data_IF_136502675060
#
_entry.id   IF_136502675060
#
_cell.length_a   1.000
_cell.length_b   1.000
_cell.length_c   1.000
_cell.angle_alpha   90.00
_cell.angle_beta   90.00
_cell.angle_gamma   90.00
#
_symmetry.space_group_name_H-M   'P 1'
#
loop_
_entity.id
_entity.type
_entity.pdbx_description
1 polymer ?
#
# COMPACT_ATOMS: atom_id res chain seq x y z
N UNK A 1 -13.45 -36.89 -22.24
CA UNK A 1 -14.79 -35.94 -22.70
C UNK A 1 -15.09 -35.63 -21.16
N UNK A 2 -14.32 -34.86 -20.26
CA UNK A 2 -14.79 -33.94 -19.02
C UNK A 2 -15.40 -32.87 -19.37
N UNK A 3 -16.21 -32.10 -19.24
CA UNK A 3 -16.96 -30.71 -19.16
C UNK A 3 -16.09 -30.09 -18.05
N UNK A 4 -15.89 -29.04 -17.93
CA UNK A 4 -15.36 -28.19 -16.54
C UNK A 4 -16.77 -27.60 -15.74
N UNK A 5 -16.72 -27.83 -14.49
CA UNK A 5 -18.45 -27.21 -14.27
C UNK A 5 -17.16 -26.21 -13.33
N UNK A 6 -18.05 -24.79 -14.12
CA UNK A 6 -17.78 -23.08 -13.91
C UNK A 6 -18.78 -23.06 -12.72
N UNK A 7 -18.75 -23.69 -11.52
CA UNK A 7 -19.49 -23.28 -10.39
C UNK A 7 -19.36 -21.88 -9.99
N UNK A 8 -20.30 -20.67 -10.43
CA UNK A 8 -20.78 -20.16 -10.42
C UNK A 8 -20.37 -19.52 -8.55
N UNK A 9 -19.57 -18.91 -7.88
CA UNK A 9 -19.59 -18.58 -6.25
C UNK A 9 -20.65 -17.22 -5.97
N UNK A 10 -21.47 -17.72 -5.19
CA UNK A 10 -22.59 -16.43 -5.33
C UNK A 10 -21.95 -15.09 -4.44
N UNK A 11 -22.08 -13.68 -5.56
CA UNK A 11 -21.22 -12.59 -4.72
C UNK A 11 -20.81 -12.02 -5.87
N UNK A 12 -20.10 -12.86 -7.07
CA UNK A 12 -19.40 -12.03 -8.18
C UNK A 12 -19.84 -12.23 -9.18
N UNK A 13 -20.08 -11.52 -9.86
CA UNK A 13 -20.36 -11.26 -11.76
C UNK A 13 -19.34 -11.95 -12.09
N UNK A 14 -19.14 -13.01 -13.26
CA UNK A 14 -18.48 -13.80 -14.11
C UNK A 14 -17.70 -12.42 -15.00
N UNK A 15 -17.14 -12.26 -14.49
CA UNK A 15 -15.56 -10.99 -15.38
C UNK A 15 -15.55 -10.02 -14.57
N UNK A 16 -15.29 -10.10 -13.46
CA UNK A 16 -14.63 -9.02 -12.36
C UNK A 16 -13.25 -8.90 -12.20
N UNK A 17 -12.26 -8.20 -12.48
CA UNK A 17 -10.91 -8.85 -12.10
C UNK A 17 -10.79 -8.79 -10.42
N UNK A 18 -10.08 -9.88 -10.41
CA UNK A 18 -9.95 -10.29 -8.49
C UNK A 18 -8.58 -9.55 -7.99
N UNK A 19 -9.35 -8.49 -7.29
CA UNK A 19 -8.00 -7.55 -7.05
C UNK A 19 -6.85 -8.48 -6.65
N UNK A 20 -5.73 -8.33 -6.86
CA UNK A 20 -4.13 -8.98 -6.33
C UNK A 20 -3.82 -8.97 -5.27
N UNK A 21 -4.28 -7.78 -4.25
CA UNK A 21 -4.57 -8.34 -2.87
C UNK A 21 -5.12 -7.10 -2.15
N UNK A 22 -4.85 -7.52 -0.64
CA UNK A 22 -5.20 -5.75 -0.21
C UNK A 22 -4.26 -5.07 0.05
N UNK A 23 -4.16 -3.72 -0.07
CA UNK A 23 -3.69 -2.41 0.13
C UNK A 23 -4.05 -1.81 1.13
N UNK A 24 -3.87 -1.28 2.78
CA UNK A 24 -4.60 -0.88 3.76
C UNK A 24 -3.09 0.31 3.90
N UNK A 25 -3.87 0.99 4.56
CA UNK A 25 -3.06 2.49 5.31
C UNK A 25 -3.63 2.84 6.82
N UNK A 26 -2.72 2.94 7.48
CA UNK A 26 -3.11 3.61 9.07
C UNK A 26 -2.45 4.50 9.09
N UNK A 27 -2.60 5.77 9.69
CA UNK A 27 -1.87 7.13 10.04
C UNK A 27 -2.13 7.77 11.38
N UNK A 28 -1.26 7.71 11.71
CA UNK A 28 -1.05 7.64 12.93
C UNK A 28 -0.43 9.27 13.96
N UNK A 29 -0.57 9.69 14.78
CA UNK A 29 -0.59 11.43 15.36
C UNK A 29 -1.18 11.83 16.14
N UNK A 30 -0.88 13.64 16.00
CA UNK A 30 -1.63 14.36 16.49
C UNK A 30 -2.81 14.78 15.56
N UNK A 31 -4.04 15.13 15.78
CA UNK A 31 -5.03 15.41 14.97
C UNK A 31 -6.11 16.12 15.68
N UNK A 32 -6.15 17.37 14.65
CA UNK A 32 -7.08 18.28 15.24
C UNK A 32 -8.59 18.51 14.13
N UNK A 33 -9.57 17.98 14.18
CA UNK A 33 -10.85 17.66 13.13
C UNK A 33 -11.23 19.02 12.60
N UNK A 34 -11.12 19.60 11.70
CA UNK A 34 -12.15 20.58 11.26
C UNK A 34 -13.37 21.17 11.71
N UNK A 35 -14.01 22.06 12.46
CA UNK A 35 -15.68 21.91 13.20
C UNK A 35 -16.36 21.97 12.15
N UNK A 36 -16.55 22.07 10.90
CA UNK A 36 -17.16 21.72 9.47
C UNK A 36 -17.15 20.85 8.87
N UNK A 37 -16.69 19.77 9.50
CA UNK A 37 -16.58 18.49 8.86
C UNK A 37 -17.68 17.67 9.77
N UNK A 38 -18.25 17.37 8.12
CA UNK A 38 -19.97 16.29 7.95
C UNK A 38 -19.79 14.67 7.12
N UNK A 39 -18.43 14.83 6.66
CA UNK A 39 -18.53 14.11 5.79
C UNK A 39 -17.50 12.95 6.48
N UNK A 40 -17.29 11.56 6.08
CA UNK A 40 -16.67 10.64 6.61
C UNK A 40 -15.56 10.14 5.39
N UNK A 41 -14.76 9.56 5.97
CA UNK A 41 -13.22 9.32 5.49
C UNK A 41 -13.69 8.19 4.13
N UNK A 42 -14.31 7.58 4.28
CA UNK A 42 -14.67 6.75 3.23
C UNK A 42 -15.01 7.76 2.01
N UNK A 43 -16.20 8.02 2.34
CA UNK A 43 -17.02 9.39 1.26
C UNK A 43 -16.15 10.36 0.10
N UNK A 44 -15.02 10.43 1.33
CA UNK A 44 -13.98 11.53 0.88
C UNK A 44 -13.10 10.98 -0.14
N UNK A 45 -12.74 9.96 0.63
CA UNK A 45 -11.60 9.18 -0.43
C UNK A 45 -12.18 8.75 -1.87
N UNK A 46 -13.05 7.95 -1.76
CA UNK A 46 -14.40 7.61 -2.95
C UNK A 46 -14.34 8.11 -4.00
N UNK A 47 -14.90 9.60 -3.32
CA UNK A 47 -15.00 10.87 -4.05
C UNK A 47 -13.73 11.20 -4.75
N UNK A 48 -12.80 11.08 -4.42
CA UNK A 48 -11.01 11.58 -4.59
C UNK A 48 -10.40 10.89 -5.47
N UNK A 49 -10.48 9.42 -5.31
CA UNK A 49 -10.22 8.34 -5.97
C UNK A 49 -11.01 8.26 -7.63
N UNK A 50 -12.40 8.52 -7.41
CA UNK A 50 -12.90 8.84 -8.70
C UNK A 50 -12.82 9.66 -9.41
N UNK A 51 -12.75 11.16 -8.81
CA UNK A 51 -12.15 12.27 -8.99
C UNK A 51 -10.32 12.04 -10.09
N UNK A 52 -9.97 11.61 -9.34
CA UNK A 52 -8.22 10.74 -10.02
C UNK A 52 -7.99 10.13 -11.11
N UNK A 53 -9.64 9.37 -11.40
CA UNK A 53 -9.88 7.85 -11.87
C UNK A 53 -8.42 6.59 -11.71
N UNK A 54 -8.55 6.88 -10.07
CA UNK A 54 -7.60 5.77 -9.42
C UNK A 54 -8.45 4.51 -8.92
N UNK A 55 -10.05 4.96 -9.22
CA UNK A 55 -11.23 3.65 -8.88
C UNK A 55 -11.47 3.16 -9.66
N UNK A 56 -11.03 1.71 -9.93
CA UNK A 56 -11.70 1.23 -11.00
C UNK A 56 -13.39 0.99 -10.79
N UNK A 57 -13.70 1.75 -12.27
CA UNK A 57 -15.29 1.95 -12.27
C UNK A 57 -15.76 0.60 -13.62
N UNK A 58 -14.97 0.13 -13.62
CA UNK A 58 -15.58 -1.28 -14.87
C UNK A 58 -16.61 -1.70 -14.10
N UNK A 59 -18.17 -1.02 -14.89
CA UNK A 59 -19.04 -2.25 -14.61
C UNK A 59 -19.44 -3.14 -16.22
N UNK A 60 -20.64 -3.60 -15.89
CA UNK A 60 -21.06 -4.17 -17.11
C UNK A 60 -22.89 -4.06 -17.25
N UNK A 61 -23.09 -3.42 -18.48
CA UNK A 61 -24.66 -2.99 -19.08
C UNK A 61 -24.72 -4.33 -19.78
N UNK A 62 -25.78 -4.81 -18.98
CA UNK A 62 -26.75 -5.51 -19.78
C UNK A 62 -27.68 -4.95 -20.91
N UNK A 63 -27.44 -5.14 -22.16
CA UNK A 63 -28.28 -4.87 -23.14
C UNK A 63 -29.40 -6.11 -23.33
N UNK A 64 -30.63 -5.98 -23.43
CA UNK A 64 -31.33 -7.23 -24.16
C UNK A 64 -31.59 -6.89 -25.75
N UNK A 65 -31.51 -7.54 -26.43
CA UNK A 65 -31.36 -7.57 -27.64
C UNK A 65 -32.33 -8.64 -28.39
N UNK A 66 -33.22 -8.16 -29.66
CA UNK A 66 -33.41 -9.70 -30.45
C UNK A 66 -32.70 -10.90 -30.09
N UNK A 67 -31.26 -10.96 -30.42
CA UNK A 67 -30.87 -11.97 -30.35
C UNK A 67 -30.22 -12.61 -29.36
N UNK A 68 -30.59 -12.04 -27.95
CA UNK A 68 -30.48 -12.16 -26.41
C UNK A 68 -29.74 -10.92 -25.74
N UNK A 69 -29.00 -11.45 -24.57
CA UNK A 69 -28.55 -10.83 -23.57
C UNK A 69 -27.10 -10.28 -24.40
N UNK A 70 -26.83 -8.99 -24.68
CA UNK A 70 -25.55 -8.65 -24.81
C UNK A 70 -24.62 -7.74 -23.55
N UNK A 71 -23.71 -8.38 -22.92
CA UNK A 71 -23.06 -7.54 -21.85
C UNK A 71 -21.69 -7.26 -22.21
N UNK A 72 -22.15 -5.34 -22.19
CA UNK A 72 -20.82 -4.76 -22.61
C UNK A 72 -20.19 -4.03 -21.07
N UNK A 73 -19.18 -4.32 -21.49
CA UNK A 73 -18.03 -3.12 -20.26
C UNK A 73 -18.44 -2.00 -20.26
N UNK A 74 -18.59 -1.33 -19.22
CA UNK A 74 -18.47 0.33 -19.23
C UNK A 74 -17.60 0.67 -18.36
N UNK A 75 -16.96 2.00 -18.38
CA UNK A 75 -15.83 2.38 -17.01
C UNK A 75 -14.67 2.30 -17.27
N UNK A 76 -13.63 2.30 -16.91
CA UNK A 76 -12.31 2.26 -17.20
C UNK A 76 -11.51 1.53 -15.97
N UNK A 77 -10.65 0.84 -16.24
CA UNK A 77 -9.69 0.55 -15.11
C UNK A 77 -8.90 1.53 -14.13
N UNK A 78 -9.06 1.19 -13.54
CA UNK A 78 -8.41 1.87 -12.10
C UNK A 78 -7.26 1.44 -11.55
N UNK A 79 -6.72 2.01 -10.62
CA UNK A 79 -5.59 1.35 -9.69
C UNK A 79 -5.82 0.19 -8.77
N UNK A 80 -7.46 0.73 -7.96
CA UNK A 80 -7.77 -0.13 -6.82
C UNK A 80 -9.23 0.20 -7.00
N UNK A 81 -9.81 -1.07 -6.36
CA UNK A 81 -11.44 -1.27 -6.32
C UNK A 81 -11.42 -0.85 -4.32
N UNK A 82 -12.21 -0.16 -3.95
CA UNK A 82 -12.57 -0.01 -2.93
C UNK A 82 -13.29 -0.83 -1.75
N UNK A 83 -12.98 -0.45 -0.86
CA UNK A 83 -13.09 -1.80 0.01
C UNK A 83 -13.83 -1.01 1.45
N UNK A 84 -12.98 -0.17 1.85
CA UNK A 84 -13.69 0.15 3.38
C UNK A 84 -12.56 1.25 3.61
N UNK A 85 -13.06 2.50 5.02
CA UNK A 85 -12.16 3.77 5.04
C UNK A 85 -13.22 4.05 6.37
N UNK A 86 -12.34 4.48 7.62
CA UNK A 86 -12.54 5.25 9.22
C UNK A 86 -11.50 5.73 9.34
N UNK A 87 -12.19 6.36 10.48
CA UNK A 87 -11.32 6.71 11.61
C UNK A 87 -11.64 6.11 13.18
N UNK A 88 -10.53 6.55 13.78
CA UNK A 88 -10.84 5.73 15.61
C UNK A 88 -11.09 4.67 15.45
N UNK A 89 -10.48 3.48 14.94
CA UNK A 89 -10.37 2.30 15.04
C UNK A 89 -10.12 1.98 16.51
N UNK A 90 -10.97 1.36 17.41
CA UNK A 90 -9.97 0.58 18.57
C UNK A 90 -9.00 0.18 18.68
N UNK A 91 -7.75 0.24 18.96
CA UNK A 91 -6.39 -0.37 18.86
C UNK A 91 -6.35 -1.62 19.74
N UNK A 92 -5.85 -2.78 19.65
CA UNK A 92 -6.10 -4.14 20.35
C UNK A 92 -5.15 -3.61 21.58
N UNK A 93 -3.81 -3.26 21.39
CA UNK A 93 -2.84 -2.90 22.31
C UNK A 93 -1.94 -2.00 22.02
N UNK A 94 -2.36 -0.80 21.75
CA UNK A 94 -1.52 0.16 21.16
C UNK A 94 -2.41 1.67 20.82
N UNK A 95 -1.79 2.90 20.07
CA UNK A 95 -2.16 3.89 19.59
C UNK A 95 -2.98 3.71 18.84
N UNK A 96 -4.67 4.14 18.61
CA UNK A 96 -5.47 4.00 17.85
C UNK A 96 -5.20 5.04 16.52
N UNK A 97 -5.57 4.47 15.30
CA UNK A 97 -4.97 5.30 14.22
C UNK A 97 -5.63 6.29 13.74
N UNK A 98 -5.52 7.36 13.48
CA UNK A 98 -6.49 9.05 13.08
C UNK A 98 -6.90 8.14 12.31
N UNK A 99 -6.86 7.99 10.80
CA UNK A 99 -7.73 7.58 10.18
C UNK A 99 -6.86 5.94 9.49
N UNK A 100 -7.93 5.04 9.11
CA UNK A 100 -7.99 3.79 7.82
C UNK A 100 -8.21 4.00 6.70
N UNK A 101 -7.62 3.60 5.57
CA UNK A 101 -8.17 3.17 4.86
C UNK A 101 -7.45 1.95 4.22
N UNK A 102 -8.49 0.99 3.37
CA UNK A 102 -8.16 -0.22 3.01
C UNK A 102 -9.19 -0.37 1.34
N UNK A 103 -8.06 -0.95 0.70
CA UNK A 103 -8.27 -0.80 -1.32
C UNK A 103 -8.19 -2.17 -1.46
N UNK A 104 -8.34 -3.02 -2.44
CA UNK A 104 -8.50 -4.24 -3.58
C UNK A 104 -6.81 -3.25 -4.59
N UNK A 105 -5.91 -3.90 -4.86
CA UNK A 105 -5.27 -3.41 -5.78
C UNK A 105 -5.60 -4.27 -6.56
N UNK A 106 -5.70 -3.55 -7.46
CA UNK A 106 -5.63 -3.88 -9.24
C UNK A 106 -3.91 -4.39 -9.24
N UNK A 107 -4.00 -5.84 -10.65
CA UNK A 107 -3.01 -5.72 -11.32
C UNK A 107 -1.98 -4.69 -11.86
N UNK A 108 -0.80 -4.30 -11.12
CA UNK A 108 -0.35 -3.24 -12.27
C UNK A 108 0.40 -4.61 -13.20
N UNK A 109 0.90 -3.35 -14.33
CA UNK A 109 1.89 -3.47 -15.36
C UNK A 109 3.13 -3.76 -14.58
N UNK A 110 4.13 -4.82 -15.55
CA UNK A 110 5.82 -5.27 -14.99
C UNK A 110 6.37 -4.08 -14.80
N UNK A 111 6.39 -3.14 -15.82
CA UNK A 111 6.83 -1.75 -15.83
C UNK A 111 6.40 -0.68 -15.21
N UNK A 112 5.23 -1.12 -13.93
CA UNK A 112 4.93 -0.27 -13.20
C UNK A 112 5.21 -0.39 -11.31
N UNK A 113 5.45 1.01 -10.32
CA UNK A 113 4.99 0.18 -9.45
C UNK A 113 3.83 -0.30 -8.42
N UNK A 114 3.85 -0.85 -7.26
CA UNK A 114 2.16 -0.91 -6.96
C UNK A 114 2.25 0.80 -6.45
N UNK A 115 0.68 0.56 -6.08
CA UNK A 115 0.16 1.90 -6.82
C UNK A 115 0.32 2.88 -4.76
N UNK A 116 0.99 2.52 -3.79
CA UNK A 116 1.49 2.97 -2.90
C UNK A 116 1.36 4.20 -2.65
N UNK A 117 2.45 4.64 -3.50
CA UNK A 117 2.67 6.60 -3.12
C UNK A 117 1.20 7.05 -3.97
N UNK A 118 0.54 7.00 -4.92
CA UNK A 118 -0.92 7.43 -5.00
C UNK A 118 -2.17 7.09 -4.37
N UNK A 119 -1.96 5.85 -4.13
CA UNK A 119 -2.84 5.98 -2.43
C UNK A 119 -2.52 6.48 -1.12
N UNK A 120 -1.28 6.57 -0.60
CA UNK A 120 -1.14 7.48 0.24
C UNK A 120 -1.27 9.09 0.12
N UNK A 121 -0.77 9.24 -1.53
CA UNK A 121 -1.88 10.53 -1.75
C UNK A 121 -2.97 11.16 -1.29
N UNK A 122 -4.26 9.95 -1.74
CA UNK A 122 -5.21 10.33 -1.42
C UNK A 122 -5.92 10.32 -0.53
N UNK A 123 -4.86 8.91 0.44
CA UNK A 123 -5.42 9.30 2.34
C UNK A 123 -4.84 11.34 2.50
N UNK A 124 -3.51 11.14 2.18
CA UNK A 124 -2.89 12.64 2.76
C UNK A 124 -4.00 13.51 2.36
N UNK A 125 -4.75 13.95 1.24
CA UNK A 125 -5.57 14.79 0.73
C UNK A 125 -6.79 14.89 1.37
N UNK A 126 -7.70 13.56 1.85
CA UNK A 126 -8.69 13.04 2.41
C UNK A 126 -8.30 13.33 3.99
N UNK A 127 -7.14 13.48 4.50
CA UNK A 127 -7.14 13.36 6.10
C UNK A 127 -6.67 15.45 6.32
N UNK A 128 -6.32 15.72 5.25
CA UNK A 128 -6.25 17.21 5.35
C UNK A 128 -7.88 17.68 5.28
N UNK A 129 -8.54 17.21 4.07
CA UNK A 129 -9.90 17.72 4.32
C UNK A 129 -10.95 17.23 5.58
N UNK A 130 -10.52 15.83 6.15
CA UNK A 130 -11.06 15.78 7.74
C UNK A 130 -10.71 16.97 8.85
N UNK A 131 -8.72 17.25 8.51
CA UNK A 131 -8.43 17.84 9.73
C UNK A 131 -6.89 18.11 9.63
N UNK A 132 -6.28 18.87 10.57
CA UNK A 132 -4.79 18.96 10.67
C UNK A 132 -4.63 17.62 11.06
N UNK A 133 -3.66 17.19 10.64
CA UNK A 133 -2.39 16.03 11.05
C UNK A 133 -1.04 16.46 11.58
N UNK A 134 -0.70 15.99 12.55
CA UNK A 134 0.78 15.89 13.14
C UNK A 134 0.78 14.37 12.88
N UNK A 135 1.86 14.16 12.22
CA UNK A 135 1.99 12.66 11.79
C UNK A 135 3.10 12.11 11.97
N UNK A 136 3.16 10.85 13.48
CA UNK A 136 4.59 10.49 13.94
C UNK A 136 4.71 9.03 13.24
N UNK A 137 3.51 8.15 12.60
CA UNK A 137 3.43 7.28 12.12
C UNK A 137 3.00 6.86 11.14
N UNK A 138 3.10 5.86 10.06
CA UNK A 138 2.38 5.37 9.44
C UNK A 138 2.53 3.59 9.53
N UNK A 139 1.18 2.89 9.38
CA UNK A 139 1.62 1.38 8.74
C UNK A 139 0.45 1.24 7.03
N UNK A 140 1.52 0.66 6.51
CA UNK A 140 1.26 0.49 5.05
C UNK A 140 1.16 -1.25 5.09
N UNK A 141 -0.11 -1.77 4.72
CA UNK A 141 0.26 -3.66 3.96
C UNK A 141 0.15 -3.06 2.58
N UNK A 142 1.02 -3.92 2.17
CA UNK A 142 1.56 -3.85 0.30
C UNK A 142 1.36 -5.31 -0.29
N UNK A 143 0.58 -5.55 -1.39
CA UNK A 143 0.34 -6.84 -1.82
C UNK A 143 1.31 -7.24 -3.09
N UNK A 144 2.54 -7.54 -2.22
CA UNK A 144 3.67 -8.35 -2.85
C UNK A 144 3.57 -9.42 -3.79
N UNK A 145 2.54 -10.08 -3.42
CA UNK A 145 2.45 -11.28 -3.85
C UNK A 145 2.12 -11.32 -5.62
N UNK A 146 1.17 -9.66 -5.57
CA UNK A 146 0.55 -9.79 -6.80
C UNK A 146 1.77 -9.19 -7.79
N UNK A 147 2.96 -8.84 -7.63
CA UNK A 147 3.93 -8.40 -8.48
C UNK A 147 4.97 -9.65 -9.12
N UNK A 148 4.29 -9.43 -10.68
CA UNK A 148 5.31 -10.82 -11.52
C UNK A 148 6.55 -9.89 -11.64
N UNK A 149 7.69 -10.53 -10.85
CA UNK A 149 8.70 -9.99 -11.25
C UNK A 149 9.92 -11.07 -12.04
N UNK A 150 9.15 -12.12 -12.56
CA UNK A 150 10.25 -13.08 -13.73
C UNK A 150 9.27 -12.07 -14.67
N UNK A 151 8.34 -10.73 -15.35
CA UNK A 151 8.23 -10.16 -16.23
C UNK A 151 8.78 -9.49 -15.98
N UNK A 152 9.66 -8.50 -15.43
CA UNK A 152 10.06 -7.13 -15.38
C UNK A 152 11.36 -7.26 -15.98
N UNK A 153 11.86 -6.41 -17.14
CA UNK A 153 13.14 -6.29 -18.01
C UNK A 153 14.29 -5.86 -17.10
N UNK A 154 15.14 -6.35 -16.87
CA UNK A 154 16.24 -4.92 -16.41
C UNK A 154 16.81 -3.86 -17.04
N UNK A 155 16.26 -2.71 -16.98
CA UNK A 155 16.90 -2.32 -15.38
C UNK A 155 15.41 -1.84 -14.72
N UNK A 156 14.18 -2.62 -15.02
CA UNK A 156 12.52 -1.74 -14.28
C UNK A 156 12.23 -2.78 -13.24
N UNK A 157 13.55 -2.95 -12.70
CA UNK A 157 13.38 -4.15 -11.23
C UNK A 157 12.66 -3.41 -10.30
N UNK A 158 12.99 -2.16 -10.02
CA UNK A 158 12.44 -1.23 -9.18
C UNK A 158 11.62 0.01 -9.42
N UNK A 159 10.66 0.18 -10.28
CA UNK A 159 10.23 1.36 -11.03
C UNK A 159 9.85 2.66 -10.30
N UNK A 160 9.99 2.70 -9.08
CA UNK A 160 10.09 3.87 -8.38
C UNK A 160 10.82 4.50 -8.39
N UNK A 161 12.53 3.92 -9.10
CA UNK A 161 13.98 4.71 -9.16
C UNK A 161 13.43 5.93 -10.47
N UNK A 162 12.36 5.57 -11.40
CA UNK A 162 12.24 6.45 -12.32
C UNK A 162 11.82 7.96 -11.86
N UNK A 163 11.46 8.14 -10.64
CA UNK A 163 10.54 8.66 -9.77
C UNK A 163 11.29 9.74 -8.64
N UNK A 164 12.56 8.52 -8.40
CA UNK A 164 13.41 9.22 -7.47
C UNK A 164 13.59 10.58 -7.28
N UNK A 165 14.14 11.54 -8.22
CA UNK A 165 14.26 12.76 -8.73
C UNK A 165 13.59 13.65 -8.26
N UNK A 166 12.06 13.24 -8.01
CA UNK A 166 10.94 13.98 -6.92
C UNK A 166 11.08 14.79 -6.21
N UNK A 167 11.75 13.63 -5.49
CA UNK A 167 12.36 14.25 -4.10
C UNK A 167 13.91 14.82 -3.71
N UNK A 168 14.29 15.08 -5.34
CA UNK A 168 15.69 15.91 -5.15
C UNK A 168 15.67 17.38 -5.37
N UNK A 169 15.72 18.06 -4.08
CA UNK A 169 16.11 19.29 -3.66
C UNK A 169 16.31 19.93 -1.80
N UNK A 170 16.74 21.42 -2.40
CA UNK A 170 17.13 21.42 -0.88
C UNK A 170 16.20 21.62 0.29
N UNK A 171 15.09 21.69 -0.51
CA UNK A 171 13.97 22.97 0.17
C UNK A 171 12.71 22.35 1.60
N UNK A 172 13.20 20.44 1.78
CA UNK A 172 12.48 19.85 2.64
C UNK A 172 13.74 19.06 3.56
N UNK A 173 13.81 19.16 5.06
CA UNK A 173 14.30 18.90 6.05
C UNK A 173 14.07 17.04 5.66
N UNK A 174 15.30 16.69 5.57
CA UNK A 174 16.05 14.99 6.39
C UNK A 174 15.42 14.86 6.89
N UNK A 175 14.99 13.36 7.55
CA UNK A 175 13.93 13.33 8.77
C UNK A 175 14.66 11.87 9.03
N UNK A 176 15.16 11.59 10.31
CA UNK A 176 15.56 9.93 10.63
C UNK A 176 14.35 9.50 10.84
N UNK A 177 14.41 8.38 10.61
CA UNK A 177 12.71 7.42 10.11
C UNK A 177 13.50 6.23 10.54
N UNK A 178 12.48 5.51 11.39
CA UNK A 178 12.67 3.69 11.13
C UNK A 178 11.42 2.83 10.49
N UNK A 179 11.94 1.93 9.37
CA UNK A 179 11.35 1.36 8.78
C UNK A 179 10.99 -0.55 9.34
N UNK A 180 10.13 -0.85 9.63
CA UNK A 180 9.87 -2.04 9.74
C UNK A 180 9.21 -2.83 8.75
N UNK A 181 9.59 -3.99 8.08
CA UNK A 181 8.91 -4.67 7.40
C UNK A 181 8.60 -6.05 7.87
N UNK A 182 7.13 -6.86 7.72
CA UNK A 182 6.69 -7.53 8.29
C UNK A 182 6.36 -8.22 7.45
N UNK A 183 6.45 -9.54 8.00
CA UNK A 183 6.00 -11.41 6.52
C UNK A 183 5.03 -11.57 7.45
N UNK A 184 4.75 -11.52 8.48
CA UNK A 184 3.51 -11.84 9.22
C UNK A 184 4.56 -13.42 9.91
N UNK A 185 3.84 -14.22 9.96
CA UNK A 185 4.13 -15.87 9.61
C UNK A 185 5.10 -16.34 8.50
N UNK A 186 5.31 -15.63 7.92
CA UNK A 186 6.50 -15.99 6.57
C UNK A 186 8.13 -15.66 7.24
N UNK A 187 8.90 -16.57 7.10
CA UNK A 187 10.91 -16.20 7.32
C UNK A 187 11.20 -15.19 6.80
N UNK A 188 10.47 -15.27 5.28
CA UNK A 188 11.10 -14.66 4.21
C UNK A 188 11.36 -12.82 4.65
N UNK A 189 10.87 -12.39 5.44
CA UNK A 189 11.94 -10.80 5.49
C UNK A 189 12.79 -10.84 6.40
N UNK A 190 13.23 -11.39 7.73
CA UNK A 190 14.12 -11.72 8.23
C UNK A 190 15.49 -12.20 7.26
N UNK A 191 15.08 -13.45 6.74
CA UNK A 191 15.98 -13.93 5.61
C UNK A 191 16.95 -12.94 4.13
N UNK A 192 16.12 -12.12 4.07
CA UNK A 192 16.62 -10.99 2.85
C UNK A 192 16.95 -9.81 3.81
N UNK A 193 16.84 -9.63 4.23
CA UNK A 193 16.93 -8.01 5.37
C UNK A 193 18.16 -7.16 5.04
N UNK A 194 19.69 -8.13 5.32
CA UNK A 194 20.93 -7.69 4.96
C UNK A 194 21.20 -7.12 3.54
N UNK A 195 20.70 -8.54 2.27
CA UNK A 195 20.22 -7.85 1.03
C UNK A 195 19.66 -6.83 0.86
N UNK A 196 18.72 -6.47 1.12
CA UNK A 196 17.44 -5.54 1.03
C UNK A 196 18.26 -3.81 1.54
N UNK A 197 19.06 -4.23 2.51
CA UNK A 197 20.20 -3.07 3.06
C UNK A 197 20.98 -2.53 1.60
N UNK A 198 21.59 -4.03 1.38
CA UNK A 198 22.65 -3.58 0.11
C UNK A 198 22.29 -3.02 -1.34
N UNK A 199 21.02 -3.74 -1.34
CA UNK A 199 19.98 -3.18 -2.42
C UNK A 199 20.07 -1.42 -2.41
N UNK A 200 19.55 -1.18 -1.13
CA UNK A 200 19.27 0.20 -1.02
C UNK A 200 20.14 1.51 -1.08
N UNK A 201 21.51 0.61 -0.36
CA UNK A 201 22.33 1.61 -0.53
C UNK A 201 23.55 1.74 -1.61
N UNK A 202 22.99 0.17 -2.89
CA UNK A 202 23.85 0.27 -4.12
C UNK A 202 23.00 1.65 -5.35
N UNK A 203 21.71 1.20 -5.05
CA UNK A 203 20.58 1.75 -6.26
C UNK A 203 21.06 3.44 -6.06
N UNK A 204 20.63 4.52 -7.09
CA UNK A 204 20.89 5.83 -7.19
C UNK A 204 19.83 5.96 -7.12
N UNK A 205 19.67 6.51 -5.45
CA UNK A 205 17.95 7.40 -5.43
C UNK A 205 18.77 8.01 -3.98
N UNK A 206 18.36 9.14 -3.27
CA UNK A 206 18.39 9.73 -2.48
C UNK A 206 16.75 10.10 -1.68
N UNK A 207 15.98 9.16 -1.77
CA UNK A 207 14.89 9.25 -1.16
C UNK A 207 15.15 8.61 0.19
N UNK A 208 15.70 7.44 0.77
CA UNK A 208 16.07 7.04 1.79
C UNK A 208 17.37 6.74 1.56
N UNK A 209 17.95 7.49 2.48
CA UNK A 209 19.52 6.48 2.82
C UNK A 209 19.16 5.31 4.43
N UNK A 210 19.64 4.41 4.04
CA UNK A 210 19.44 3.17 5.11
C UNK A 210 21.18 2.97 5.90
N UNK A 211 21.10 3.42 7.25
CA UNK A 211 22.55 3.58 7.64
C UNK A 211 22.15 1.99 7.82
N UNK A 212 21.68 1.19 8.75
CA UNK A 212 21.58 -0.03 9.36
C UNK A 212 20.25 -0.49 9.43
N UNK A 213 20.30 -2.27 9.79
CA UNK A 213 19.23 -2.54 9.78
C UNK A 213 19.16 -3.13 11.58
N UNK A 214 18.19 -4.16 11.65
CA UNK A 214 17.92 -4.93 13.14
C UNK A 214 16.70 -5.78 12.59
N UNK A 215 17.11 -6.93 13.74
CA UNK A 215 16.37 -7.83 13.44
C UNK A 215 15.19 -7.62 14.75
N UNK A 216 15.82 -7.11 15.73
CA UNK A 216 15.01 -7.31 16.79
C UNK A 216 14.67 -5.74 17.74
N UNK A 217 14.66 -5.23 17.17
CA UNK A 217 15.06 -3.29 17.15
C UNK A 217 12.99 -3.30 16.64
N UNK A 218 12.15 -3.38 16.96
CA UNK A 218 10.76 -2.94 16.63
C UNK A 218 9.92 -2.56 17.16
N UNK A 219 9.42 -1.45 16.51
CA UNK A 219 8.65 -0.31 16.80
C UNK A 219 7.28 -0.78 17.45
N UNK A 220 6.76 -0.83 18.78
CA UNK A 220 5.35 -0.86 19.00
C UNK A 220 4.51 -1.02 18.18
N UNK A 221 4.22 -0.18 17.53
CA UNK A 221 3.28 -0.16 16.80
C UNK A 221 3.10 -0.92 15.62
N UNK A 222 4.55 -1.78 15.68
CA UNK A 222 4.56 -3.32 14.15
C UNK A 222 4.00 -4.30 14.92
N UNK A 223 4.07 -4.51 16.54
CA UNK A 223 3.03 -5.76 16.77
C UNK A 223 2.18 -5.88 17.03
N UNK A 224 0.83 -4.81 16.50
CA UNK A 224 -0.47 -4.88 16.26
C UNK A 224 -0.79 -4.16 15.30
N UNK A 225 -1.10 -4.12 14.38
CA UNK A 225 -1.52 -3.83 13.10
C UNK A 225 -3.58 -3.84 13.93
N UNK A 226 -4.26 -2.64 13.10
CA UNK A 226 -5.34 -1.89 13.10
C UNK A 226 -6.20 -3.29 12.23
N UNK A 227 -5.55 -3.97 12.04
CA UNK A 227 -6.75 -4.64 10.96
C UNK A 227 -6.73 -6.61 11.24
N UNK A 228 -7.53 -7.22 10.59
CA UNK A 228 -7.60 -8.47 11.33
C UNK A 228 -6.50 -9.48 10.20
N UNK A 229 -5.92 -10.37 11.26
CA UNK A 229 -4.80 -11.56 10.68
C UNK A 229 -4.93 -11.93 9.33
N UNK A 230 -6.29 -12.18 9.25
CA UNK A 230 -6.57 -12.81 7.67
C UNK A 230 -6.61 -11.68 6.45
N UNK A 231 -5.99 -10.34 6.31
CA UNK A 231 -6.05 -9.44 5.67
C UNK A 231 -4.52 -9.41 5.26
N UNK A 232 -3.31 -10.70 5.64
CA UNK A 232 -2.33 -10.62 5.48
C UNK A 232 -1.87 -12.09 6.23
N UNK A 233 -0.53 -12.37 6.10
CA UNK A 233 -0.17 -13.74 6.82
C UNK A 233 0.05 -13.38 7.92
N UNK A 234 -0.90 -12.72 8.70
CA UNK A 234 -0.37 -12.90 10.11
C UNK A 234 -0.82 -13.64 10.98
N UNK A 235 -0.34 -13.90 12.62
CA UNK A 235 0.17 -12.76 13.61
C UNK A 235 1.44 -12.26 13.00
N UNK A 236 1.71 -10.90 13.52
CA UNK A 236 3.11 -10.18 13.27
C UNK A 236 4.04 -10.90 13.70
N UNK A 237 5.60 -11.74 13.08
CA UNK A 237 5.94 -12.48 13.74
C UNK A 237 7.19 -12.12 13.11
N UNK A 238 7.79 -12.14 11.99
CA UNK A 238 8.79 -11.95 11.19
C UNK A 238 9.07 -10.83 10.67
N UNK A 239 9.93 -10.05 11.28
CA UNK A 239 10.47 -8.69 11.14
C UNK A 239 11.51 -8.46 10.39
N UNK A 240 11.94 -7.28 10.11
CA UNK A 240 13.25 -6.43 9.79
C UNK A 240 13.07 -4.99 10.04
N UNK A 241 14.27 -4.53 10.98
CA UNK A 241 14.05 -2.92 10.54
C UNK A 241 15.10 -2.36 10.18
N UNK A 242 14.66 -1.22 9.54
CA UNK A 242 16.15 -0.52 9.18
C UNK A 242 15.55 0.74 9.61
N UNK A 243 17.27 1.45 9.68
CA UNK A 243 17.41 2.74 10.07
C UNK A 243 17.94 3.50 9.17
N UNK A 244 17.32 4.96 9.15
CA UNK A 244 18.10 5.58 7.86
C UNK A 244 17.48 7.16 7.73
N UNK A 245 17.75 8.08 6.84
CA UNK A 245 17.23 9.06 6.50
C UNK A 245 16.19 9.55 5.27
N UNK A 246 15.19 9.94 5.29
CA UNK A 246 14.23 10.19 4.24
C UNK A 246 14.67 11.65 3.83
N UNK A 247 13.99 11.83 2.43
CA UNK A 247 14.54 12.93 1.84
C UNK A 247 13.61 14.00 2.74
N UNK A 248 12.40 13.47 2.62
CA UNK A 248 10.81 14.68 3.62
C UNK A 248 10.18 13.56 4.29
N UNK A 249 9.59 14.07 5.35
CA UNK A 249 8.56 13.07 6.24
C UNK A 249 7.05 13.38 5.73
N UNK A 250 6.54 12.59 4.70
CA UNK A 250 5.67 13.21 4.08
C UNK A 250 5.05 11.67 3.27
N UNK A 251 3.53 11.80 3.53
CA UNK A 251 2.52 10.27 2.83
C UNK A 251 3.24 10.69 1.42
N UNK A 252 3.50 11.20 0.56
CA UNK A 252 4.14 10.85 -0.61
C UNK A 252 5.00 10.44 -1.03
N UNK A 253 6.19 10.44 -0.13
CA UNK A 253 8.00 10.21 0.44
C UNK A 253 7.43 8.84 0.99
N UNK A 254 6.99 8.34 1.74
CA UNK A 254 6.19 7.33 2.38
C UNK A 254 6.09 6.52 1.24
N UNK A 255 5.05 7.07 0.83
CA UNK A 255 4.34 5.85 -0.23
C UNK A 255 4.96 5.19 -1.42
N UNK A 256 6.16 6.12 -1.90
CA UNK A 256 7.14 6.16 -2.69
C UNK A 256 8.13 4.67 -2.34
N UNK A 257 8.85 4.92 -0.92
CA UNK A 257 9.34 4.23 -0.17
C UNK A 257 8.81 3.05 -0.53
N UNK A 258 7.31 2.51 0.51
CA UNK A 258 6.64 1.10 0.69
C UNK A 258 6.72 0.75 -0.87
N UNK A 259 6.43 1.51 -1.79
CA UNK A 259 6.46 0.56 -3.25
C UNK A 259 7.77 0.75 -3.95
N UNK A 260 8.92 1.19 -3.28
CA UNK A 260 9.88 0.57 -3.34
C UNK A 260 10.45 -0.80 -2.93
N UNK A 261 10.49 -0.12 -1.09
CA UNK A 261 11.12 -1.81 -0.44
C UNK A 261 10.10 -3.16 -1.03
N UNK A 262 8.40 -2.75 -1.47
CA UNK A 262 7.83 -4.19 -1.83
C UNK A 262 8.55 -4.52 -3.00
N UNK A 263 9.16 -3.96 -4.42
CA UNK A 263 9.64 -4.27 -5.31
C UNK A 263 11.26 -4.85 -5.17
N UNK A 264 11.68 -4.37 -4.11
CA UNK A 264 13.11 -5.11 -3.99
C UNK A 264 12.57 -6.03 -3.11
N UNK A 265 11.42 -6.69 -2.48
CA UNK A 265 11.23 -7.80 -1.19
C UNK A 265 10.89 -8.30 -2.32
N UNK A 266 10.22 -8.09 -2.98
CA UNK A 266 9.82 -9.49 -4.49
C UNK A 266 10.98 -9.95 -5.24
N UNK A 267 11.68 -8.88 -5.28
CA UNK A 267 12.80 -9.67 -6.23
C UNK A 267 13.73 -10.69 -5.42
N UNK A 268 13.73 -10.41 -4.07
CA UNK A 268 14.73 -10.96 -3.32
C UNK A 268 13.75 -12.56 -3.00
N UNK A 269 12.69 -12.65 -3.36
CA UNK A 269 12.09 -13.88 -3.39
C UNK A 269 10.79 -13.74 -2.00
N UNK A 270 10.28 -12.51 -1.56
CA UNK A 270 9.22 -12.37 -0.68
C UNK A 270 7.85 -12.12 -1.74
N UNK A 271 7.20 -13.54 -0.95
CA UNK A 271 5.89 -14.06 -2.07
C UNK A 271 4.55 -13.67 -1.26
N UNK A 272 4.62 -12.62 0.02
CA UNK A 272 3.80 -12.43 0.60
C UNK A 272 3.05 -11.37 0.78
N UNK A 273 1.99 -10.59 1.62
CA UNK A 273 1.86 -9.38 2.01
C UNK A 273 3.02 -9.27 2.92
N UNK A 274 3.10 -7.90 2.48
CA UNK A 274 3.84 -7.12 3.60
C UNK A 274 3.58 -6.04 3.91
N UNK A 275 3.87 -5.66 5.45
CA UNK A 275 3.55 -4.71 6.32
C UNK A 275 4.65 -3.89 6.79
N UNK A 276 4.42 -2.40 6.03
CA UNK A 276 5.33 -1.72 6.17
C UNK A 276 5.05 -0.90 7.32
N UNK A 277 5.63 -0.98 8.60
CA UNK A 277 5.18 0.41 9.63
C UNK A 277 6.59 1.24 9.68
N UNK A 278 6.77 2.72 9.20
CA UNK A 278 7.43 3.91 9.52
C UNK A 278 7.21 4.67 10.50
N UNK A 279 8.06 5.14 11.47
CA UNK A 279 7.86 6.40 12.45
C UNK A 279 9.04 6.56 12.16
N UNK A 280 9.04 7.97 13.38
CA UNK A 280 10.07 8.52 13.64
C UNK A 280 10.72 8.21 15.13
N UNK A 281 12.11 8.22 15.30
CA UNK A 281 12.56 7.68 16.72
C UNK A 281 12.88 8.88 17.77
#
# INVERSE_FOLDING_TARGET
MSADSDDARPGLAPGVRSPVGTLFAAVYGGFASHPWQDQDAYSLFHQRSLAMRWLDDIGWVVRRSAAGYEERPTGAAGLWGMNDAGRDRPAAAGAAPVAWFQVGAEPVPAERPLPVQPFLRCVEEVVARLGKLELDAVQVLVPVQGLDVSSRPEPALAPSLLTAGWFGGDGRARTPVRVTLDSGRSPAVPAVAARLREWVGRLDQEVFACDSHSADDHASLAASPPFDDRLWYGPAGHRATFHGTLAEWSLDALGWLGAFLADLSAREGVTTPLLLTVDRP
#
